data_IF_332456993100
#
_entry.id   IF_332456993100
#
_cell.length_a   1.000
_cell.length_b   1.000
_cell.length_c   1.000
_cell.angle_alpha   90.00
_cell.angle_beta   90.00
_cell.angle_gamma   90.00
#
_symmetry.space_group_name_H-M   'P 1'
#
loop_
_entity.id
_entity.type
_entity.pdbx_description
1 polymer ?
#
# COMPACT_ATOMS: atom_id res chain seq x y z
N UNK A 1 77.07 -47.58 6.67
CA UNK A 1 76.93 -46.96 5.18
C UNK A 1 75.17 -46.91 5.28
N UNK A 2 74.39 -46.92 5.09
CA UNK A 2 74.26 -45.65 3.90
C UNK A 2 72.95 -44.94 4.77
N UNK A 3 73.01 -42.75 4.69
CA UNK A 3 72.01 -42.06 4.52
C UNK A 3 71.68 -41.89 3.56
N UNK A 4 70.31 -41.96 3.60
CA UNK A 4 69.31 -42.05 2.60
C UNK A 4 68.75 -40.23 2.49
N UNK A 5 69.26 -39.66 1.39
CA UNK A 5 68.91 -38.30 1.24
C UNK A 5 67.15 -37.80 1.30
N UNK A 6 67.07 -36.70 1.93
CA UNK A 6 66.02 -35.75 2.16
C UNK A 6 64.89 -35.82 1.09
N UNK A 7 63.91 -36.08 0.94
CA UNK A 7 62.67 -35.76 0.41
C UNK A 7 62.39 -34.01 0.25
N UNK A 8 62.63 -33.20 -0.72
CA UNK A 8 61.92 -31.79 -0.49
C UNK A 8 60.76 -31.79 -0.88
N UNK A 9 59.30 -31.32 0.18
CA UNK A 9 58.23 -30.86 0.27
C UNK A 9 57.84 -29.71 -0.58
N UNK A 10 57.23 -29.57 -1.78
CA UNK A 10 57.14 -29.31 -2.66
C UNK A 10 55.92 -28.44 -2.17
N UNK A 11 55.19 -27.24 -1.84
CA UNK A 11 53.66 -26.57 -1.72
C UNK A 11 53.17 -26.64 -2.87
N UNK A 12 51.80 -27.35 -2.49
CA UNK A 12 51.30 -26.87 -3.70
C UNK A 12 50.59 -25.92 -4.39
N UNK A 13 51.28 -24.74 -5.51
CA UNK A 13 50.54 -23.85 -5.60
C UNK A 13 49.44 -24.09 -6.18
N UNK A 14 48.13 -22.81 -5.04
CA UNK A 14 47.12 -22.20 -5.39
C UNK A 14 47.16 -22.05 -6.54
N UNK A 15 45.63 -22.68 -7.43
CA UNK A 15 45.05 -21.75 -8.16
C UNK A 15 44.51 -20.82 -8.03
N UNK A 16 44.95 -19.81 -9.09
CA UNK A 16 44.75 -18.35 -9.40
C UNK A 16 43.11 -18.58 -10.10
N UNK A 17 41.88 -18.88 -9.26
CA UNK A 17 41.02 -18.92 -10.09
C UNK A 17 40.63 -17.25 -10.34
N UNK A 18 40.46 -17.25 -11.71
CA UNK A 18 39.92 -15.59 -12.12
C UNK A 18 38.15 -16.52 -11.86
N UNK A 19 37.84 -15.42 -10.55
CA UNK A 19 36.89 -15.81 -10.55
C UNK A 19 36.20 -14.37 -11.19
N UNK A 20 35.70 -14.79 -12.44
CA UNK A 20 34.74 -14.01 -13.29
C UNK A 20 33.26 -13.48 -12.13
N UNK A 21 33.66 -12.08 -12.19
CA UNK A 21 32.94 -11.59 -11.03
C UNK A 21 31.53 -11.62 -12.06
N UNK A 22 30.80 -12.92 -11.78
CA UNK A 22 29.45 -12.86 -12.17
C UNK A 22 28.91 -11.44 -10.95
N UNK A 23 28.58 -10.81 -12.12
CA UNK A 23 27.76 -9.44 -11.47
C UNK A 23 26.06 -10.30 -10.73
N UNK A 24 26.79 -9.67 -9.44
CA UNK A 24 25.68 -10.05 -8.40
C UNK A 24 24.24 -9.75 -8.60
N UNK A 25 23.83 -8.73 -9.11
CA UNK A 25 23.20 -7.40 -9.79
C UNK A 25 22.32 -8.79 -10.39
N UNK A 26 22.77 -9.76 -11.32
CA UNK A 26 22.10 -10.44 -12.36
C UNK A 26 21.56 -11.60 -11.51
N UNK A 27 21.52 -12.05 -10.49
CA UNK A 27 20.88 -13.05 -9.47
C UNK A 27 19.85 -12.21 -8.85
N UNK A 28 19.92 -10.86 -8.99
CA UNK A 28 18.68 -9.57 -8.26
C UNK A 28 17.88 -9.63 -9.25
N UNK A 29 17.60 -9.87 -10.74
CA UNK A 29 16.81 -9.66 -12.02
C UNK A 29 15.61 -10.08 -11.78
N UNK A 30 14.65 -9.04 -10.93
CA UNK A 30 13.11 -9.86 -10.71
C UNK A 30 12.96 -10.53 -11.67
N UNK A 31 12.56 -11.65 -11.88
CA UNK A 31 12.15 -12.73 -13.05
C UNK A 31 10.63 -11.69 -13.53
N UNK A 32 10.73 -11.92 -14.41
CA UNK A 32 9.80 -11.01 -15.36
C UNK A 32 8.09 -12.18 -15.09
N UNK A 33 7.38 -11.98 -14.26
CA UNK A 33 6.05 -12.71 -13.54
C UNK A 33 5.24 -11.75 -14.10
N UNK A 34 4.17 -11.90 -15.31
CA UNK A 34 3.20 -11.17 -16.15
C UNK A 34 2.49 -10.66 -14.89
N UNK A 35 2.40 -11.51 -13.89
CA UNK A 35 1.24 -10.66 -12.95
C UNK A 35 1.93 -9.49 -11.93
N UNK A 36 2.88 -8.86 -12.31
CA UNK A 36 3.59 -7.91 -11.75
C UNK A 36 3.54 -6.52 -12.41
N UNK A 37 3.26 -6.01 -13.46
CA UNK A 37 3.08 -5.25 -14.22
C UNK A 37 2.13 -4.39 -13.55
N UNK A 38 3.06 -2.98 -13.70
CA UNK A 38 2.71 -1.96 -13.08
C UNK A 38 3.24 -1.75 -11.75
N UNK A 39 4.27 -2.70 -11.28
CA UNK A 39 4.75 -2.61 -10.06
C UNK A 39 6.14 -1.86 -9.72
N UNK A 40 6.58 -1.09 -9.24
CA UNK A 40 7.81 -0.43 -8.96
C UNK A 40 8.89 -1.64 -8.81
N UNK A 41 10.27 -1.34 -8.83
CA UNK A 41 11.15 -2.30 -8.64
C UNK A 41 11.02 -2.80 -7.15
N UNK A 42 11.02 -1.87 -6.11
CA UNK A 42 10.77 -2.16 -4.56
C UNK A 42 9.64 -3.01 -4.65
N UNK A 43 8.63 -2.62 -5.45
CA UNK A 43 7.33 -3.27 -4.76
C UNK A 43 6.90 -4.84 -5.34
N UNK A 44 7.92 -4.43 -6.64
CA UNK A 44 8.18 -6.35 -7.25
C UNK A 44 9.44 -6.92 -6.49
N UNK A 45 10.50 -6.59 -5.39
CA UNK A 45 11.35 -6.83 -4.44
C UNK A 45 10.01 -7.61 -3.77
N UNK A 46 9.37 -6.63 -2.73
CA UNK A 46 8.67 -6.29 -1.86
C UNK A 46 7.62 -7.97 -2.02
N UNK A 47 6.90 -8.11 -2.73
CA UNK A 47 5.61 -8.97 -3.43
C UNK A 47 6.44 -10.11 -3.54
N UNK A 48 8.14 -10.51 -4.46
CA UNK A 48 8.84 -11.75 -4.48
C UNK A 48 8.97 -12.28 -3.17
N UNK A 49 9.78 -11.51 -1.90
CA UNK A 49 10.16 -11.73 -0.63
C UNK A 49 8.89 -12.18 0.51
N UNK A 50 7.54 -11.57 0.59
CA UNK A 50 6.81 -11.33 1.31
C UNK A 50 5.54 -11.88 0.76
N UNK A 51 5.08 -12.65 -0.61
CA UNK A 51 4.30 -13.05 -0.78
C UNK A 51 3.13 -11.99 -1.10
N UNK A 52 3.10 -10.70 -0.87
CA UNK A 52 2.15 -9.77 -0.71
C UNK A 52 2.66 -8.96 -2.02
N UNK A 53 1.23 -8.82 -2.58
CA UNK A 53 0.90 -7.87 -3.68
C UNK A 53 0.68 -6.69 -3.42
N UNK A 54 0.97 -5.33 -2.80
CA UNK A 54 1.71 -4.01 -2.56
C UNK A 54 0.13 -3.78 -2.60
N UNK A 55 -0.28 -3.86 -4.40
CA UNK A 55 -1.84 -2.97 -4.55
C UNK A 55 -2.83 -3.49 -3.47
N UNK A 56 -2.47 -4.84 -2.29
CA UNK A 56 -3.26 -5.51 -1.57
C UNK A 56 -3.97 -4.65 -0.42
N UNK A 57 -2.35 -3.50 -0.16
CA UNK A 57 -2.34 -2.86 0.83
C UNK A 57 -3.21 -1.80 0.96
N UNK A 58 -3.21 -0.76 -0.31
CA UNK A 58 -3.86 0.02 -0.58
C UNK A 58 -5.49 0.42 -1.03
N UNK A 59 -5.81 1.42 -0.37
CA UNK A 59 -7.75 1.36 -1.05
C UNK A 59 -7.45 3.18 -1.65
N UNK A 60 -6.93 2.91 -2.72
CA UNK A 60 -6.61 4.73 -3.50
C UNK A 60 -7.66 4.53 -5.04
N UNK A 61 -8.41 3.46 -5.08
CA UNK A 61 -9.41 3.79 -6.14
C UNK A 61 -11.29 4.21 -5.79
N UNK A 62 -11.62 5.26 -6.69
CA UNK A 62 -12.79 6.11 -5.89
C UNK A 62 -13.84 5.04 -6.11
N UNK A 63 -14.19 4.09 -6.66
CA UNK A 63 -15.15 3.15 -6.67
C UNK A 63 -14.86 1.73 -5.34
N UNK A 64 -13.71 1.88 -5.00
CA UNK A 64 -13.15 1.15 -3.87
C UNK A 64 -13.44 2.08 -2.33
N UNK A 65 -13.45 3.13 -2.42
CA UNK A 65 -13.19 3.98 -1.76
C UNK A 65 -14.63 3.88 -1.01
N UNK A 66 -15.75 4.62 -2.19
CA UNK A 66 -17.13 4.35 -1.61
C UNK A 66 -17.77 3.15 -1.81
N UNK A 67 -17.66 2.00 -1.91
CA UNK A 67 -17.30 0.88 -1.28
C UNK A 67 -17.33 0.16 0.23
N UNK A 68 -16.03 1.13 0.36
CA UNK A 68 -15.37 1.06 1.84
C UNK A 68 -16.39 2.15 3.21
N UNK A 69 -16.64 2.84 1.82
CA UNK A 69 -17.58 3.82 2.97
C UNK A 69 -19.08 3.04 3.20
N UNK A 70 -19.87 2.87 2.58
CA UNK A 70 -21.02 2.14 2.29
C UNK A 70 -20.54 1.20 3.13
N UNK A 71 -19.65 0.33 3.46
CA UNK A 71 -19.52 -0.99 4.52
C UNK A 71 -19.31 -0.46 5.88
N UNK A 72 -18.25 0.74 6.07
CA UNK A 72 -18.07 1.29 7.13
C UNK A 72 -19.93 1.79 7.96
N UNK A 73 -20.57 2.60 7.19
CA UNK A 73 -21.76 2.79 7.57
C UNK A 73 -22.34 1.83 7.88
N UNK A 74 -23.07 0.72 7.07
CA UNK A 74 -23.74 -0.39 7.41
C UNK A 74 -23.24 -1.16 8.58
N UNK A 75 -22.03 -1.92 8.95
CA UNK A 75 -21.43 -2.25 10.04
C UNK A 75 -20.59 -1.52 11.08
N UNK A 76 -20.72 -0.30 10.65
CA UNK A 76 -20.35 0.99 12.17
C UNK A 76 -19.27 1.18 12.37
N UNK A 77 -18.44 0.36 11.24
CA UNK A 77 -16.86 0.48 11.69
C UNK A 77 -16.16 1.86 12.13
N UNK A 78 -15.60 1.61 12.99
CA UNK A 78 -15.18 2.37 14.10
C UNK A 78 -13.35 1.74 14.81
N UNK A 79 -12.08 2.82 14.72
CA UNK A 79 -10.87 2.16 14.77
C UNK A 79 -11.48 1.32 16.51
N UNK A 80 -12.08 2.12 17.10
CA UNK A 80 -11.58 1.40 19.10
C UNK A 80 -12.20 0.55 18.81
N UNK A 81 -13.33 0.23 18.17
CA UNK A 81 -14.74 -0.72 18.71
C UNK A 81 -13.85 -2.28 17.66
N UNK A 82 -13.19 -2.28 16.51
CA UNK A 82 -12.47 -3.18 15.61
C UNK A 82 -11.24 -3.85 16.03
N UNK A 83 -11.52 -4.89 16.36
CA UNK A 83 -10.49 -6.04 17.12
C UNK A 83 -9.64 -6.69 15.48
N UNK A 84 -8.52 -6.83 15.32
CA UNK A 84 -7.93 -7.67 14.64
C UNK A 84 -8.54 -8.81 13.73
N UNK A 85 -9.61 -9.96 14.88
CA UNK A 85 -10.33 -10.61 14.60
C UNK A 85 -11.59 -10.23 13.50
N UNK A 86 -12.19 -9.06 14.10
CA UNK A 86 -12.92 -8.15 13.33
C UNK A 86 -12.73 -8.21 11.92
N UNK A 87 -11.20 -7.38 11.68
CA UNK A 87 -10.77 -6.85 10.65
C UNK A 87 -10.61 -8.12 9.41
N UNK A 88 -10.70 -9.73 9.96
CA UNK A 88 -9.95 -10.32 8.96
C UNK A 88 -11.55 -10.85 8.36
N UNK A 89 -12.69 -10.61 9.30
CA UNK A 89 -14.04 -11.12 8.86
C UNK A 89 -14.55 -9.68 7.89
N UNK A 90 -14.31 -8.65 8.63
CA UNK A 90 -14.55 -7.51 7.78
C UNK A 90 -14.09 -7.16 6.20
N UNK A 91 -12.74 -7.69 6.18
CA UNK A 91 -11.69 -8.17 4.68
C UNK A 91 -12.77 -9.07 3.91
N UNK A 92 -13.49 -9.93 4.46
CA UNK A 92 -13.86 -11.46 3.53
C UNK A 92 -15.08 -10.97 3.06
N UNK A 93 -15.34 -10.14 3.76
CA UNK A 93 -16.81 -9.44 3.17
C UNK A 93 -16.31 -8.11 2.25
N UNK A 94 -15.93 -7.65 2.36
CA UNK A 94 -15.14 -6.67 1.44
C UNK A 94 -14.86 -6.85 -0.07
N UNK A 95 -13.79 -7.92 0.40
CA UNK A 95 -13.30 -8.58 -0.98
C UNK A 95 -14.45 -9.27 -1.90
N UNK A 96 -15.69 -10.26 -1.31
CA UNK A 96 -16.83 -10.28 -1.96
C UNK A 96 -17.46 -9.66 -2.72
N UNK A 97 -17.90 -8.58 -2.11
CA UNK A 97 -18.78 -7.30 -2.38
C UNK A 97 -17.41 -6.54 -3.68
N UNK A 98 -16.33 -6.42 -3.57
CA UNK A 98 -15.41 -5.91 -4.50
C UNK A 98 -15.17 -7.05 -6.10
N UNK A 99 -15.55 -8.27 -5.63
CA UNK A 99 -15.16 -8.95 -6.88
C UNK A 99 -16.46 -8.48 -7.78
N UNK A 100 -17.71 -8.30 -6.81
CA UNK A 100 -19.46 -8.38 -7.52
C UNK A 100 -19.20 -6.79 -8.41
N UNK A 101 -18.09 -5.67 -8.49
CA UNK A 101 -18.11 -4.52 -8.84
C UNK A 101 -17.55 -4.63 -10.14
N UNK A 102 -18.22 -3.82 -11.29
CA UNK A 102 -18.14 -3.88 -12.93
C UNK A 102 -16.52 -3.97 -12.78
N UNK A 103 -15.75 -4.42 -13.63
CA UNK A 103 -14.50 -4.25 -13.97
C UNK A 103 -14.04 -3.53 -14.62
N UNK A 104 -14.07 -2.53 -14.88
CA UNK A 104 -13.53 -1.57 -15.85
C UNK A 104 -11.89 -2.00 -16.59
N UNK A 105 -12.06 -3.03 -17.31
CA UNK A 105 -10.99 -3.45 -18.00
C UNK A 105 -10.20 -4.84 -17.75
N UNK A 106 -11.16 -5.82 -17.74
CA UNK A 106 -11.18 -7.19 -17.94
C UNK A 106 -9.90 -7.90 -16.63
N UNK A 107 -9.44 -6.83 -16.24
CA UNK A 107 -8.13 -7.57 -15.26
C UNK A 107 -8.60 -8.07 -13.65
N UNK A 108 -9.08 -9.13 -12.94
CA UNK A 108 -9.18 -10.01 -11.69
C UNK A 108 -8.99 -8.64 -10.95
N UNK A 109 -10.11 -8.61 -9.94
CA UNK A 109 -10.09 -7.49 -8.93
C UNK A 109 -9.09 -7.89 -7.44
N UNK A 110 -7.84 -7.02 -7.08
CA UNK A 110 -6.71 -7.42 -6.26
C UNK A 110 -7.65 -7.36 -4.72
N UNK A 111 -7.36 -8.48 -4.56
CA UNK A 111 -8.07 -8.80 -3.06
C UNK A 111 -7.16 -7.79 -1.84
N UNK A 112 -8.16 -7.61 -0.96
CA UNK A 112 -7.49 -6.55 -0.52
C UNK A 112 -6.91 -7.52 0.97
N UNK A 113 -6.31 -6.91 2.22
CA UNK A 113 -5.81 -7.30 3.06
C UNK A 113 -6.54 -6.58 4.43
N UNK A 114 -6.61 -7.35 5.66
CA UNK A 114 -7.16 -6.24 6.76
C UNK A 114 -6.57 -5.12 6.81
N UNK A 115 -5.08 -5.05 6.89
CA UNK A 115 -4.24 -3.67 7.31
C UNK A 115 -4.72 -2.59 6.12
N UNK A 116 -5.01 -2.99 5.03
CA UNK A 116 -5.51 -1.53 3.66
C UNK A 116 -6.74 -1.49 4.58
N UNK A 117 -7.74 -1.70 5.04
CA UNK A 117 -9.41 -1.67 5.60
C UNK A 117 -8.75 -0.82 7.10
N UNK A 118 -7.81 -1.15 7.66
CA UNK A 118 -7.58 -0.40 8.92
C UNK A 118 -6.96 0.81 8.82
N UNK A 119 -5.71 0.58 7.75
CA UNK A 119 -5.07 2.36 8.12
C UNK A 119 -6.02 2.86 6.76
N UNK A 120 -6.85 2.79 6.32
CA UNK A 120 -7.59 3.96 5.46
C UNK A 120 -8.90 4.48 6.47
N UNK A 121 -9.50 3.29 7.30
CA UNK A 121 -10.52 4.07 8.38
C UNK A 121 -9.55 4.80 9.32
N UNK A 122 -7.80 4.58 9.85
CA UNK A 122 -7.33 5.65 10.64
C UNK A 122 -7.41 6.86 9.87
N UNK A 123 -6.75 7.04 8.35
CA UNK A 123 -6.87 8.54 7.19
C UNK A 123 -8.10 8.93 7.68
N UNK A 124 -9.47 8.28 7.40
CA UNK A 124 -10.64 8.81 7.40
C UNK A 124 -10.91 9.65 8.75
N UNK A 125 -10.88 8.81 9.89
CA UNK A 125 -11.06 9.25 11.25
C UNK A 125 -10.37 10.45 11.51
N UNK A 126 -9.01 10.34 11.31
CA UNK A 126 -8.39 11.79 11.21
C UNK A 126 -8.67 12.99 10.57
N UNK A 127 -8.92 12.85 9.34
CA UNK A 127 -9.65 13.88 8.49
C UNK A 127 -10.88 14.26 9.31
N UNK A 128 -11.79 13.11 9.32
CA UNK A 128 -12.75 14.23 10.48
C UNK A 128 -12.94 14.48 11.78
N UNK A 129 -12.13 14.35 12.43
CA UNK A 129 -11.63 14.94 13.55
C UNK A 129 -10.68 15.98 13.84
N UNK A 130 -10.04 16.27 12.63
CA UNK A 130 -9.47 17.72 12.31
C UNK A 130 -10.86 18.78 11.53
N UNK A 131 -11.75 18.53 11.10
CA UNK A 131 -12.41 18.80 10.51
C UNK A 131 -13.59 19.33 11.45
N UNK A 132 -13.64 18.75 12.31
CA UNK A 132 -14.80 19.02 13.75
C UNK A 132 -13.76 19.97 14.21
N UNK A 133 -12.75 19.62 14.78
CA UNK A 133 -11.88 20.62 15.50
C UNK A 133 -11.66 22.04 14.79
N UNK A 134 -11.86 22.15 13.42
CA UNK A 134 -11.53 23.30 12.38
C UNK A 134 -12.57 23.80 12.49
N UNK A 135 -14.33 22.85 13.26
CA UNK A 135 -15.35 23.59 12.06
C UNK A 135 -15.40 24.17 10.80
N UNK A 136 -15.18 22.92 10.13
CA UNK A 136 -14.81 23.12 8.66
C UNK A 136 -15.58 21.79 8.11
N UNK A 137 -16.83 22.23 7.64
CA UNK A 137 -18.21 21.05 7.23
C UNK A 137 -18.29 20.91 5.97
N UNK A 138 -17.85 22.29 5.41
CA UNK A 138 -18.22 22.41 3.89
C UNK A 138 -17.80 21.39 3.17
N UNK A 139 -17.94 21.06 2.30
CA UNK A 139 -17.39 20.25 0.85
C UNK A 139 -16.51 21.57 0.11
N UNK A 140 -15.07 21.61 0.24
CA UNK A 140 -14.66 22.35 -0.81
C UNK A 140 -15.08 21.45 -2.24
N UNK A 141 -16.54 21.96 -2.95
CA UNK A 141 -16.53 21.63 -4.15
C UNK A 141 -14.91 21.69 -4.96
N UNK A 142 -14.46 20.43 -5.55
CA UNK A 142 -13.52 20.49 -6.49
C UNK A 142 -13.32 22.08 -7.71
N UNK A 143 -11.94 22.86 -7.41
CA UNK A 143 -11.88 24.05 -7.92
C UNK A 143 -12.20 23.61 -9.78
N UNK A 144 -13.27 22.88 -10.74
CA UNK A 144 -12.93 23.14 -11.37
C UNK A 144 -12.94 24.93 -12.17
N UNK A 145 -11.97 24.89 -12.95
CA UNK A 145 -12.49 26.38 -13.22
C UNK A 145 -11.94 27.31 -11.70
N UNK A 146 -10.65 28.45 -11.80
CA UNK A 146 -10.37 29.01 -11.29
C UNK A 146 -11.41 30.59 -11.15
N UNK A 147 -11.89 30.58 -10.25
CA UNK A 147 -12.41 32.22 -9.88
C UNK A 147 -12.60 31.78 -8.38
N UNK A 148 -12.06 33.00 -7.20
CA UNK A 148 -12.74 32.90 -5.87
C UNK A 148 -13.71 33.34 -5.84
N UNK A 149 -14.87 32.36 -5.00
CA UNK A 149 -16.18 32.94 -4.87
C UNK A 149 -15.67 33.51 -3.43
N UNK A 150 -16.10 34.81 -3.08
CA UNK A 150 -16.30 35.75 -2.18
C UNK A 150 -17.41 35.13 -1.16
N UNK A 151 -16.55 34.19 -0.04
CA UNK A 151 -17.89 33.27 1.14
C UNK A 151 -18.81 34.77 1.36
N UNK A 152 -20.25 34.54 1.03
CA UNK A 152 -20.82 35.03 1.71
C UNK A 152 -21.13 34.26 2.76
N UNK A 153 -20.58 34.80 3.98
CA UNK A 153 -20.47 34.71 5.54
C UNK A 153 -20.95 35.88 5.93
N UNK A 154 -20.34 37.31 5.39
CA UNK A 154 -20.45 38.57 6.46
C UNK A 154 -22.32 39.04 6.57
N UNK A 155 -23.00 38.41 6.05
CA UNK A 155 -24.50 39.01 6.23
C UNK A 155 -25.44 38.51 7.64
N UNK A 156 -24.33 37.99 8.50
CA UNK A 156 -25.23 37.51 9.94
C UNK A 156 -25.27 38.31 10.72
N UNK A 157 -24.10 39.34 11.38
CA UNK A 157 -23.26 39.70 12.58
C UNK A 157 -24.09 41.03 12.85
N UNK A 158 -24.60 41.60 11.72
CA UNK A 158 -24.94 43.17 11.59
C UNK A 158 -26.34 43.47 11.92
N UNK A 159 -26.91 42.76 13.16
CA UNK A 159 -28.44 43.06 13.30
C UNK A 159 -28.25 42.59 14.66
N UNK A 160 -27.62 42.74 16.04
CA UNK A 160 -27.90 42.82 17.37
C UNK A 160 -27.03 44.21 18.10
N UNK A 161 -27.23 45.10 17.58
CA UNK A 161 -27.03 45.73 18.95
C UNK A 161 -27.94 47.20 19.07
N UNK A 162 -28.92 47.44 19.24
CA UNK A 162 -29.41 48.88 19.63
C UNK A 162 -28.43 49.26 21.28
#
# INVERSE_FOLDING_TARGET
MFFAPGSKTVAPKCPSDKHTSQNLMAAFSPLADPNLNGLSRFQRIFSILTGIDPRSLTLNSSAKFFLFMDMRLQNKWALFSMTSQKWVLATADYNSRLEKLPKSGGSPAVMKKPRALFDKLGEIETKIVKRIKSNNFHQAAMRSFGEPIVSLSSSLKEKTQT
#
